data_IF_478107330529
#
_entry.id   IF_478107330529
#
_cell.length_a   1.000
_cell.length_b   1.000
_cell.length_c   1.000
_cell.angle_alpha   90.00
_cell.angle_beta   90.00
_cell.angle_gamma   90.00
#
_symmetry.space_group_name_H-M   'P 1'
#
loop_
_entity.id
_entity.type
_entity.pdbx_description
1 polymer ?
#
# COMPACT_ATOMS: atom_id res chain seq x y z
N UNK A 1 -36.75 26.98 -15.84
CA UNK A 1 -35.42 26.53 -15.92
C UNK A 1 -35.17 25.20 -15.97
N UNK A 2 -36.31 24.15 -16.20
CA UNK A 2 -36.02 22.25 -16.60
C UNK A 2 -35.48 22.20 -17.21
N UNK A 3 -35.63 22.54 -18.54
CA UNK A 3 -35.74 21.98 -19.67
C UNK A 3 -34.38 22.35 -20.01
N UNK A 4 -32.84 22.84 -19.77
CA UNK A 4 -31.73 23.12 -19.95
C UNK A 4 -31.09 22.42 -19.48
N UNK A 5 -30.97 21.86 -17.87
CA UNK A 5 -30.47 20.72 -17.35
C UNK A 5 -30.54 19.24 -18.27
N UNK A 6 -31.44 18.81 -18.53
CA UNK A 6 -31.52 17.90 -19.35
C UNK A 6 -31.10 17.83 -20.45
N UNK A 7 -30.68 18.75 -21.16
CA UNK A 7 -30.11 18.99 -22.64
C UNK A 7 -28.07 19.31 -22.08
N UNK A 8 -28.25 19.52 -21.49
CA UNK A 8 -26.16 19.24 -21.39
C UNK A 8 -26.30 18.36 -20.74
N UNK A 9 -26.81 16.91 -19.80
CA UNK A 9 -26.90 15.81 -19.68
C UNK A 9 -26.76 15.43 -20.70
N UNK A 10 -27.58 14.91 -21.31
CA UNK A 10 -27.53 14.07 -22.85
C UNK A 10 -26.17 14.36 -23.79
N UNK A 11 -25.40 15.78 -23.70
CA UNK A 11 -24.60 15.81 -24.38
C UNK A 11 -23.48 15.50 -23.76
N UNK A 12 -23.14 15.13 -22.31
CA UNK A 12 -22.22 14.51 -21.57
C UNK A 12 -22.57 13.16 -21.77
N UNK A 13 -23.18 12.51 -21.99
CA UNK A 13 -23.51 10.95 -22.45
C UNK A 13 -23.60 10.50 -23.89
N UNK A 14 -22.93 11.18 -24.80
CA UNK A 14 -22.39 11.02 -26.28
C UNK A 14 -20.99 11.64 -26.55
N UNK A 15 -20.11 11.55 -25.47
CA UNK A 15 -18.77 11.36 -25.57
C UNK A 15 -18.29 9.88 -25.63
N UNK A 16 -18.30 8.32 -26.44
CA UNK A 16 -17.77 7.43 -25.73
C UNK A 16 -16.97 7.25 -25.18
N UNK A 17 -15.60 8.37 -25.34
CA UNK A 17 -14.68 8.37 -24.36
C UNK A 17 -14.79 8.39 -22.85
N UNK A 18 -15.87 9.19 -22.19
CA UNK A 18 -16.11 9.37 -21.26
C UNK A 18 -16.73 7.55 -20.56
N UNK A 19 -17.94 7.42 -21.71
CA UNK A 19 -18.13 5.99 -21.78
C UNK A 19 -17.26 4.94 -21.09
N UNK A 20 -15.99 5.04 -21.92
CA UNK A 20 -14.91 3.79 -22.12
C UNK A 20 -14.16 4.86 -20.75
N UNK A 21 -13.75 5.75 -20.40
CA UNK A 21 -13.22 5.75 -19.14
C UNK A 21 -14.10 5.65 -18.04
N UNK A 22 -15.49 5.44 -18.06
CA UNK A 22 -16.40 5.28 -16.97
C UNK A 22 -16.62 3.32 -16.49
N UNK A 23 -16.24 2.76 -17.83
CA UNK A 23 -15.85 1.53 -18.20
C UNK A 23 -14.41 0.77 -18.00
N UNK A 24 -13.59 2.04 -17.71
CA UNK A 24 -12.26 1.52 -16.92
C UNK A 24 -12.76 1.60 -15.62
N UNK A 25 -13.77 1.39 -15.10
CA UNK A 25 -13.73 0.35 -13.97
C UNK A 25 -13.04 -0.84 -14.59
N UNK A 26 -11.55 -0.86 -14.48
CA UNK A 26 -10.90 -2.08 -14.43
C UNK A 26 -11.78 -2.78 -13.10
N UNK A 27 -12.43 -3.71 -13.78
CA UNK A 27 -13.15 -4.64 -12.79
C UNK A 27 -11.60 -5.63 -13.01
N UNK A 28 -10.49 -5.42 -12.19
CA UNK A 28 -9.39 -6.08 -11.55
C UNK A 28 -10.07 -7.36 -11.10
N UNK A 29 -10.26 -8.54 -11.74
CA UNK A 29 -11.46 -9.27 -10.92
C UNK A 29 -10.30 -9.93 -10.11
N UNK A 30 -9.99 -9.65 -8.68
CA UNK A 30 -9.19 -11.00 -8.14
C UNK A 30 -9.43 -12.00 -7.81
N UNK A 31 -10.11 -12.49 -8.65
CA UNK A 31 -10.15 -13.95 -8.70
C UNK A 31 -9.36 -14.69 -9.50
N UNK A 32 -8.27 -13.84 -10.65
CA UNK A 32 -7.57 -14.21 -11.70
C UNK A 32 -6.33 -14.87 -10.66
N UNK A 33 -5.74 -16.15 -11.09
CA UNK A 33 -4.23 -16.15 -10.93
C UNK A 33 -2.98 -15.00 -11.02
N UNK A 34 -3.36 -14.00 -11.44
CA UNK A 34 -2.49 -12.48 -11.84
C UNK A 34 -2.38 -12.02 -10.57
N UNK A 35 -3.61 -12.32 -9.90
CA UNK A 35 -4.14 -11.29 -8.99
C UNK A 35 -3.05 -11.66 -7.64
N UNK A 36 -3.33 -13.18 -7.51
CA UNK A 36 -2.73 -14.01 -6.77
C UNK A 36 -1.49 -13.67 -6.38
N UNK A 37 -0.62 -14.06 -7.56
CA UNK A 37 0.61 -13.60 -7.47
C UNK A 37 1.15 -11.85 -7.48
N UNK A 38 0.29 -11.39 -7.56
CA UNK A 38 0.80 -9.38 -7.44
C UNK A 38 0.58 -9.75 -5.83
N UNK A 39 -0.41 -10.26 -5.52
CA UNK A 39 -0.98 -10.55 -3.76
C UNK A 39 0.59 -10.64 -2.81
N UNK A 40 0.93 -12.43 -3.50
CA UNK A 40 2.19 -13.23 -2.94
C UNK A 40 2.86 -12.54 -3.18
N UNK A 41 3.52 -11.71 -4.44
CA UNK A 41 4.74 -11.00 -4.64
C UNK A 41 4.85 -9.96 -3.78
N UNK A 42 4.13 -8.57 -3.66
CA UNK A 42 3.97 -7.87 -2.82
C UNK A 42 4.17 -7.79 -1.18
N UNK A 43 3.44 -9.18 -0.85
CA UNK A 43 3.57 -10.02 1.07
C UNK A 43 4.95 -10.14 0.99
N UNK A 44 5.46 -10.77 -0.12
CA UNK A 44 7.19 -11.57 -0.54
C UNK A 44 8.02 -10.31 0.08
N UNK A 45 7.73 -8.97 -0.73
CA UNK A 45 8.41 -7.92 -0.78
C UNK A 45 8.74 -7.51 0.97
N UNK A 46 7.53 -7.44 0.94
CA UNK A 46 7.26 -7.02 2.72
C UNK A 46 7.86 -8.01 3.80
N UNK A 47 7.45 -9.09 3.25
CA UNK A 47 8.55 -10.46 4.28
C UNK A 47 9.81 -10.39 4.34
N UNK A 48 10.40 -9.90 3.24
CA UNK A 48 11.95 -9.61 2.91
C UNK A 48 12.47 -8.76 3.54
N UNK A 49 11.48 -7.53 3.69
CA UNK A 49 11.93 -6.09 4.01
C UNK A 49 11.75 -6.63 5.87
N UNK A 50 11.12 -6.68 6.16
CA UNK A 50 11.28 -7.81 7.93
C UNK A 50 12.34 -8.63 7.99
N UNK A 51 12.74 -9.64 7.61
CA UNK A 51 13.91 -10.33 7.42
C UNK A 51 15.10 -9.32 7.60
N UNK A 52 15.21 -8.29 6.72
CA UNK A 52 16.64 -6.96 6.33
C UNK A 52 16.78 -6.43 7.41
N UNK A 53 15.35 -6.12 8.40
CA UNK A 53 15.86 -5.20 9.51
C UNK A 53 16.11 -6.31 10.57
N UNK A 54 15.46 -7.81 10.96
CA UNK A 54 15.68 -8.47 11.74
C UNK A 54 17.58 -9.11 11.90
N UNK A 55 17.74 -9.05 10.47
CA UNK A 55 19.54 -9.39 10.32
C UNK A 55 20.54 -8.55 9.88
N UNK A 56 19.48 -7.08 10.49
CA UNK A 56 20.81 -5.97 10.74
C UNK A 56 21.25 -6.33 12.03
N UNK A 57 22.51 -6.44 12.12
CA UNK A 57 23.74 -6.44 13.41
C UNK A 57 23.34 -5.18 14.21
N UNK A 58 22.81 -5.66 15.40
CA UNK A 58 22.48 -4.67 16.54
C UNK A 58 23.62 -3.65 16.96
N UNK A 59 25.29 -3.89 16.82
CA UNK A 59 26.07 -2.76 16.69
C UNK A 59 26.11 -1.84 15.39
N UNK A 60 25.47 -2.18 14.34
CA UNK A 60 25.15 -1.62 13.43
C UNK A 60 23.91 -0.02 13.12
N UNK A 61 24.20 0.99 13.42
CA UNK A 61 22.97 1.96 13.06
C UNK A 61 23.35 2.32 12.01
N UNK A 62 22.37 2.15 10.84
CA UNK A 62 22.55 2.85 9.61
C UNK A 62 22.79 3.74 9.86
N UNK A 63 23.46 5.33 9.42
CA UNK A 63 23.39 6.75 9.54
C UNK A 63 21.92 7.13 8.72
N UNK A 64 21.07 6.67 7.91
CA UNK A 64 19.89 6.78 7.17
C UNK A 64 18.72 6.29 7.69
N UNK A 65 18.51 5.72 8.90
CA UNK A 65 17.36 5.38 9.62
C UNK A 65 16.65 6.53 9.60
N UNK A 66 15.00 6.58 9.30
CA UNK A 66 14.45 7.61 9.83
C UNK A 66 14.26 7.91 11.31
N UNK A 67 13.37 8.33 11.36
CA UNK A 67 13.39 8.99 13.66
C UNK A 67 12.16 7.53 13.88
N UNK A 68 11.10 7.29 13.00
CA UNK A 68 10.41 6.21 13.32
C UNK A 68 11.38 4.84 13.53
N UNK A 69 11.90 5.15 12.21
CA UNK A 69 12.87 3.15 12.74
C UNK A 69 13.82 3.35 14.25
N UNK A 70 13.77 4.45 14.39
CA UNK A 70 14.81 4.73 15.78
C UNK A 70 13.91 4.86 16.88
N UNK A 71 12.21 4.57 16.75
CA UNK A 71 11.68 4.95 17.70
C UNK A 71 11.77 3.38 18.93
N UNK A 72 12.32 2.14 18.14
CA UNK A 72 12.05 1.34 18.63
C UNK A 72 13.28 0.35 17.95
N UNK A 73 13.45 -1.22 18.69
CA UNK A 73 14.54 -1.70 17.95
C UNK A 73 14.13 -1.98 16.50
N UNK A 74 15.24 -2.06 15.75
CA UNK A 74 14.73 -2.60 14.44
C UNK A 74 14.00 -4.18 14.58
N UNK A 75 14.76 -4.77 15.08
CA UNK A 75 13.51 -5.95 15.01
C UNK A 75 12.44 -6.42 15.22
N UNK A 76 12.33 -5.43 16.31
CA UNK A 76 10.66 -5.24 16.40
C UNK A 76 9.85 -4.89 15.31
N UNK A 77 10.78 -3.39 14.21
CA UNK A 77 10.18 -3.38 13.03
C UNK A 77 9.96 -4.82 12.14
N UNK A 78 10.95 -5.05 12.03
CA UNK A 78 11.36 -6.51 11.28
C UNK A 78 10.42 -7.85 11.74
N UNK A 79 9.76 -8.22 12.43
CA UNK A 79 8.70 -9.26 13.31
C UNK A 79 7.34 -8.04 13.06
N UNK A 80 7.22 -7.63 12.93
CA UNK A 80 5.61 -7.26 12.39
C UNK A 80 5.69 -7.28 10.98
N UNK A 81 6.79 -6.72 10.41
CA UNK A 81 6.51 -6.68 8.37
C UNK A 81 6.14 -8.00 8.11
N UNK A 82 7.66 -9.00 9.37
CA UNK A 82 7.23 -10.79 8.88
C UNK A 82 5.62 -11.31 9.01
N UNK A 83 5.15 -10.56 10.59
CA UNK A 83 3.91 -10.93 10.81
C UNK A 83 2.70 -10.79 9.58
N UNK A 84 2.93 -9.79 9.45
CA UNK A 84 1.81 -8.65 9.01
C UNK A 84 1.79 -9.31 7.04
N UNK A 85 2.98 -9.86 6.51
CA UNK A 85 3.25 -10.55 5.92
C UNK A 85 2.35 -11.85 5.67
N UNK A 86 2.87 -12.87 6.64
CA UNK A 86 2.66 -13.92 6.91
C UNK A 86 1.23 -14.37 6.77
N UNK A 87 0.73 -13.46 8.33
CA UNK A 87 -0.82 -13.66 7.94
C UNK A 87 -1.40 -13.38 5.86
N UNK A 88 -1.15 -11.91 5.83
CA UNK A 88 -1.50 -11.95 4.18
C UNK A 88 -1.56 -13.19 3.53
N UNK A 89 -0.34 -13.97 3.69
CA UNK A 89 0.21 -14.05 2.49
C UNK A 89 -0.57 -16.06 2.85
N UNK A 90 -0.79 -16.47 4.28
CA UNK A 90 -1.58 -17.87 4.95
C UNK A 90 -3.33 -17.56 4.40
N UNK A 91 -3.48 -15.85 4.69
CA UNK A 91 -4.90 -15.50 4.06
C UNK A 91 -5.00 -15.24 2.46
N UNK A 92 -4.47 -15.27 1.69
CA UNK A 92 -4.28 -15.49 0.13
C UNK A 92 -4.31 -16.86 -0.61
N UNK A 93 -3.55 -17.67 0.15
CA UNK A 93 -3.21 -18.91 -0.40
C UNK A 93 -4.28 -20.02 0.40
N UNK A 94 -4.84 -19.64 1.50
CA UNK A 94 -6.25 -20.60 1.90
C UNK A 94 -7.42 -19.86 1.62
N UNK A 95 -7.31 -19.19 0.43
CA UNK A 95 -8.94 -18.07 -0.09
C UNK A 95 -9.34 -17.52 1.40
N UNK A 96 -8.83 -17.45 2.35
CA UNK A 96 -9.63 -16.75 3.93
C UNK A 96 -9.48 -14.88 3.41
N UNK A 97 -10.38 -14.43 2.64
CA UNK A 97 -9.70 -13.10 1.88
C UNK A 97 -9.91 -11.52 3.23
N UNK A 98 -10.59 -12.51 4.55
CA UNK A 98 -10.69 -11.46 5.44
C UNK A 98 -9.61 -11.33 5.94
N UNK A 99 -9.21 -12.47 6.22
CA UNK A 99 -7.19 -12.56 6.79
C UNK A 99 -6.29 -12.00 5.62
N UNK A 100 -6.55 -12.18 4.52
CA UNK A 100 -5.64 -11.47 4.04
C UNK A 100 -5.53 -10.24 4.09
N UNK A 101 -6.97 -9.49 3.82
CA UNK A 101 -6.94 -8.02 3.93
C UNK A 101 -6.73 -7.43 5.40
N UNK A 102 -6.65 -8.19 6.45
CA UNK A 102 -6.28 -7.81 7.51
C UNK A 102 -4.90 -7.51 7.58
N UNK A 103 -3.83 -8.67 7.16
CA UNK A 103 -2.55 -8.71 7.03
C UNK A 103 -1.86 -7.38 5.57
N UNK A 104 -2.79 -7.32 4.29
CA UNK A 104 -2.22 -5.54 4.04
C UNK A 104 -2.61 -4.45 4.61
N UNK A 105 -3.77 -4.23 5.38
CA UNK A 105 -4.39 -3.37 6.28
C UNK A 105 -3.54 -2.84 7.08
N UNK A 106 -2.94 -4.01 8.00
CA UNK A 106 -1.43 -3.59 9.07
C UNK A 106 -0.56 -2.92 7.88
N UNK A 107 -0.11 -4.00 6.81
CA UNK A 107 0.99 -3.21 6.37
C UNK A 107 1.00 -1.93 5.73
N UNK A 108 -0.13 -1.38 5.29
CA UNK A 108 -0.51 -0.65 5.14
C UNK A 108 -0.54 1.04 6.27
N UNK A 109 -0.49 0.65 7.02
CA UNK A 109 -0.51 1.35 8.64
C UNK A 109 1.28 1.32 9.02
N UNK A 110 1.67 0.56 8.67
CA UNK A 110 3.45 0.32 8.82
C UNK A 110 4.00 1.48 7.83
N UNK A 111 3.65 1.21 6.43
CA UNK A 111 4.19 1.65 5.40
C UNK A 111 3.87 3.40 5.23
N UNK A 112 2.90 3.89 5.99
CA UNK A 112 2.21 5.08 5.95
C UNK A 112 3.34 5.66 7.28
N UNK A 113 3.30 4.93 8.20
CA UNK A 113 4.24 5.41 9.92
C UNK A 113 5.68 5.78 9.27
N UNK A 114 6.24 4.67 8.58
CA UNK A 114 7.48 4.83 8.19
C UNK A 114 7.52 5.75 6.99
N UNK A 115 6.98 5.88 5.59
CA UNK A 115 6.85 7.26 5.13
C UNK A 115 6.56 8.65 5.93
N UNK A 116 5.80 8.70 6.39
CA UNK A 116 5.77 9.84 7.23
C UNK A 116 6.94 10.34 8.24
N UNK A 117 7.28 9.58 8.65
CA UNK A 117 8.84 9.28 9.94
C UNK A 117 9.68 10.08 8.50
N UNK A 118 10.51 9.56 7.96
CA UNK A 118 11.12 9.52 6.45
C UNK A 118 11.03 10.82 5.58
N UNK A 119 9.73 11.41 5.39
CA UNK A 119 9.49 12.29 5.25
C UNK A 119 9.66 13.72 6.42
N UNK A 120 8.82 13.53 7.94
CA UNK A 120 9.45 14.42 8.76
C UNK A 120 10.75 14.53 8.77
N UNK A 121 12.02 14.15 8.92
CA UNK A 121 13.22 13.84 8.69
C UNK A 121 13.95 14.79 7.71
N UNK A 122 12.99 14.69 6.37
CA UNK A 122 13.33 15.34 5.15
C UNK A 122 13.13 16.93 5.39
N UNK A 123 11.77 17.12 5.82
CA UNK A 123 11.41 18.43 6.13
C UNK A 123 12.72 19.11 7.18
N UNK A 124 12.97 18.46 8.00
CA UNK A 124 13.70 18.77 9.11
C UNK A 124 14.75 19.55 8.80
N UNK A 125 15.55 18.60 8.02
CA UNK A 125 16.97 18.70 7.46
C UNK A 125 16.85 19.94 6.33
N UNK A 126 16.01 19.98 5.46
CA UNK A 126 16.07 20.94 4.37
C UNK A 126 15.58 22.26 4.84
N UNK A 127 14.91 22.47 6.09
CA UNK A 127 14.83 23.62 6.99
C UNK A 127 16.04 24.11 7.31
N UNK A 128 17.36 23.28 7.44
CA UNK A 128 18.41 23.29 7.93
C UNK A 128 19.52 23.69 6.85
N UNK A 129 19.11 23.55 5.38
CA UNK A 129 20.32 23.21 4.16
C UNK A 129 19.81 23.21 2.99
N UNK A 130 20.26 24.18 2.51
CA UNK A 130 19.64 24.87 1.04
C UNK A 130 19.34 23.73 -0.17
N UNK A 131 19.58 22.65 0.39
CA UNK A 131 19.51 21.59 -0.88
C UNK A 131 19.35 20.14 -0.74
N UNK A 132 18.11 19.46 -0.75
CA UNK A 132 18.32 18.70 -2.10
C UNK A 132 17.15 17.86 -1.92
N UNK A 133 16.32 17.64 -3.19
CA UNK A 133 14.96 16.78 -3.20
C UNK A 133 15.20 15.15 -2.71
N UNK A 134 16.41 14.48 -2.68
CA UNK A 134 16.89 13.70 -2.60
C UNK A 134 16.66 12.23 -1.80
N UNK A 135 16.19 13.20 -0.51
CA UNK A 135 15.24 12.77 0.79
C UNK A 135 14.10 12.21 0.44
N UNK A 136 13.05 13.08 -0.13
CA UNK A 136 11.48 12.66 -0.21
C UNK A 136 11.27 11.44 -1.17
N UNK A 137 12.21 10.93 -2.48
CA UNK A 137 11.97 9.67 -3.17
C UNK A 137 11.57 8.72 -2.12
N UNK A 138 12.37 8.43 -0.81
CA UNK A 138 12.08 7.22 -0.13
C UNK A 138 10.88 7.34 0.83
N UNK A 139 10.45 8.34 1.36
CA UNK A 139 9.03 8.52 2.32
C UNK A 139 8.14 8.01 1.28
N UNK A 140 8.01 9.44 0.08
CA UNK A 140 7.05 9.27 -1.36
C UNK A 140 6.91 7.53 -1.97
N UNK A 141 8.21 6.78 -2.04
CA UNK A 141 8.05 5.27 -2.11
C UNK A 141 7.24 4.39 -1.26
N UNK A 142 7.65 4.74 -0.09
CA UNK A 142 6.56 3.71 0.99
C UNK A 142 5.39 4.60 1.05
N UNK A 143 4.72 5.56 0.91
CA UNK A 143 3.58 5.99 0.93
C UNK A 143 2.88 5.60 -0.15
N UNK A 144 3.09 6.41 -1.31
CA UNK A 144 2.72 5.83 -2.78
C UNK A 144 3.11 4.47 -3.54
N UNK A 145 4.05 4.06 -3.13
CA UNK A 145 4.59 2.92 -3.86
C UNK A 145 3.74 1.74 -3.01
N UNK A 146 4.66 1.81 -1.69
CA UNK A 146 4.07 0.57 -0.79
C UNK A 146 2.71 0.85 0.09
N UNK A 147 2.06 1.85 0.58
CA UNK A 147 1.13 1.94 1.01
C UNK A 147 -0.50 1.68 0.23
N UNK A 148 -0.12 2.79 -0.73
CA UNK A 148 -1.42 2.49 -1.91
C UNK A 148 -1.12 1.35 -2.28
N UNK A 149 -0.10 0.72 -2.53
CA UNK A 149 -0.69 -0.73 -3.21
C UNK A 149 -1.07 -1.73 -2.15
N UNK A 150 -0.39 -2.09 -1.09
CA UNK A 150 -1.25 -2.76 0.30
C UNK A 150 -2.95 -2.05 0.22
N UNK A 151 -2.99 -0.50 0.10
CA UNK A 151 -4.51 -0.51 0.28
C UNK A 151 -5.23 -0.98 -0.36
N UNK A 152 -4.92 -1.02 -2.18
CA UNK A 152 -5.31 -1.49 -2.68
C UNK A 152 -5.78 -2.74 -3.28
N UNK A 153 -4.49 -3.50 -2.88
CA UNK A 153 -4.53 -4.84 -2.15
C UNK A 153 -5.54 -5.09 -0.71
N UNK A 154 -5.62 -4.61 -0.08
CA UNK A 154 -6.66 -4.48 1.25
C UNK A 154 -7.95 -4.64 0.96
N UNK A 155 -8.60 -3.85 0.19
CA UNK A 155 -10.01 -3.53 -1.03
C UNK A 155 -10.41 -4.39 -1.30
N UNK A 156 -8.90 -4.93 -2.51
CA UNK A 156 -9.34 -5.99 -3.02
C UNK A 156 -10.05 -7.51 -2.06
N UNK A 157 -9.09 -7.61 -1.78
CA UNK A 157 -9.57 -9.17 -0.32
C UNK A 157 -10.85 -8.75 0.15
N UNK A 158 -11.30 -7.49 0.60
CA UNK A 158 -12.50 -7.28 1.41
C UNK A 158 -13.48 -7.68 0.43
N UNK A 159 -13.24 -6.85 -1.15
CA UNK A 159 -14.53 -7.46 -2.19
C UNK A 159 -14.12 -8.33 -2.34
N UNK A 160 -13.46 -9.43 -2.23
CA UNK A 160 -13.57 -10.76 -2.60
C UNK A 160 -14.65 -11.58 -1.51
N UNK A 161 -13.70 -10.89 -0.49
CA UNK A 161 -14.47 -11.35 0.71
C UNK A 161 -16.31 -11.43 0.91
N UNK A 162 -16.38 -9.90 0.78
CA UNK A 162 -18.10 -9.72 0.65
C UNK A 162 -19.13 -10.75 -0.79
N UNK A 163 -18.19 -10.95 -1.97
CA UNK A 163 -18.19 -11.36 -3.01
C UNK A 163 -18.79 -12.91 -2.84
N UNK A 164 -17.97 -13.55 -2.00
CA UNK A 164 -18.09 -15.38 -1.55
C UNK A 164 -19.02 -15.29 -0.38
N UNK A 165 -19.30 -13.82 0.19
CA UNK A 165 -20.20 -14.47 1.62
C UNK A 165 -21.71 -13.51 1.23
N UNK A 166 -22.39 -12.96 -0.17
CA UNK A 166 -23.25 -12.58 -0.38
C UNK A 166 -24.24 -13.38 -0.83
N UNK A 167 -23.76 -14.73 -0.74
CA UNK A 167 -24.43 -15.85 -1.54
C UNK A 167 -25.56 -16.57 -0.26
#
# INVERSE_FOLDING_TARGET
>A
MVRWRRRVLRRVASFPLAARFIRLRADFRIDSADAFFVQMGMLTVAFFRGLDYVAMPADTVPAVLSSVERAAPLDTWGYLFILCAAVGAVGAHFGRWRVCAVGHGLLVAVYVVFGIGSLADVLERASLTDSSLFGFRTGLGWIVGAAVVHAALYRSSMNAWRSANAR
#
